data_IF_083653028201
#
_entry.id   IF_083653028201
#
_cell.length_a   1.000
_cell.length_b   1.000
_cell.length_c   1.000
_cell.angle_alpha   90.00
_cell.angle_beta   90.00
_cell.angle_gamma   90.00
#
_symmetry.space_group_name_H-M   'P 1'
#
loop_
_entity.id
_entity.type
_entity.pdbx_description
1 polymer ?
#
# COMPACT_ATOMS: atom_id res chain seq x y z
N UNK A 1 4.00 -73.18 20.51
CA UNK A 1 3.66 -72.59 19.08
C UNK A 1 3.76 -71.20 19.55
N UNK A 2 4.92 -70.07 19.69
CA UNK A 2 4.92 -69.20 20.33
C UNK A 2 5.23 -68.06 19.35
N UNK A 3 3.93 -67.24 19.36
CA UNK A 3 3.54 -66.04 18.26
C UNK A 3 4.28 -65.40 18.26
N UNK A 4 5.22 -64.04 17.85
CA UNK A 4 6.01 -63.00 18.12
C UNK A 4 4.96 -61.97 17.59
N UNK A 5 4.39 -61.18 18.30
CA UNK A 5 3.85 -59.87 17.64
C UNK A 5 4.82 -59.07 18.11
N UNK A 6 5.52 -58.44 16.50
CA UNK A 6 6.63 -57.58 16.34
C UNK A 6 5.45 -56.24 16.42
N UNK A 7 5.69 -55.63 17.41
CA UNK A 7 5.59 -54.09 17.90
C UNK A 7 6.14 -53.28 16.72
N UNK A 8 4.55 -53.00 15.92
CA UNK A 8 5.23 -52.19 14.80
C UNK A 8 5.41 -50.74 15.44
N UNK A 9 6.40 -50.40 15.99
CA UNK A 9 6.31 -49.09 16.09
C UNK A 9 6.35 -47.67 14.94
N UNK A 10 5.05 -47.46 14.90
CA UNK A 10 4.41 -46.31 13.91
C UNK A 10 5.57 -45.25 14.18
N UNK A 11 6.38 -45.16 13.33
CA UNK A 11 7.58 -43.82 13.16
C UNK A 11 6.63 -42.23 13.34
N UNK A 12 5.71 -42.02 14.38
CA UNK A 12 4.89 -40.92 14.56
C UNK A 12 6.04 -39.21 14.32
N UNK A 13 6.93 -39.72 13.49
CA UNK A 13 7.58 -38.41 12.87
C UNK A 13 7.26 -38.23 11.55
N UNK A 14 6.59 -38.87 10.39
CA UNK A 14 6.02 -38.99 9.38
C UNK A 14 4.95 -38.34 9.43
N UNK A 15 4.22 -38.76 9.98
CA UNK A 15 2.86 -37.44 10.08
C UNK A 15 3.16 -36.52 10.62
N UNK A 16 4.32 -36.41 11.59
CA UNK A 16 4.16 -34.62 11.96
C UNK A 16 5.08 -33.97 11.18
N UNK A 17 6.13 -34.27 10.36
CA UNK A 17 6.98 -33.50 9.52
C UNK A 17 5.77 -33.48 8.08
N UNK A 18 4.39 -34.29 8.05
CA UNK A 18 3.37 -33.83 7.00
C UNK A 18 2.46 -32.71 7.83
N UNK A 19 2.68 -32.64 8.84
CA UNK A 19 1.56 -31.52 9.43
C UNK A 19 2.19 -30.32 9.36
N UNK A 20 4.11 -29.93 9.84
CA UNK A 20 4.83 -29.09 10.07
C UNK A 20 4.67 -28.19 8.62
N UNK A 21 4.59 -29.28 7.59
CA UNK A 21 5.13 -28.81 6.24
C UNK A 21 3.69 -28.10 5.25
N UNK A 22 2.45 -28.84 6.18
CA UNK A 22 1.03 -28.37 6.05
C UNK A 22 0.87 -26.96 6.49
N UNK A 23 1.42 -26.89 7.52
CA UNK A 23 1.30 -25.61 8.15
C UNK A 23 2.23 -24.32 7.59
N UNK A 24 3.69 -24.53 7.14
CA UNK A 24 4.74 -24.04 6.29
C UNK A 24 3.90 -23.57 5.14
N UNK A 25 4.06 -23.97 4.31
CA UNK A 25 2.79 -24.40 2.92
C UNK A 25 1.57 -23.08 3.05
N UNK A 26 1.03 -23.55 4.21
CA UNK A 26 -0.42 -22.38 4.72
C UNK A 26 -0.11 -21.10 4.93
N UNK A 27 1.35 -20.98 5.73
CA UNK A 27 2.07 -19.70 7.01
C UNK A 27 2.82 -19.04 5.84
N UNK A 28 3.50 -19.26 5.05
CA UNK A 28 4.83 -19.03 4.04
C UNK A 28 4.67 -17.64 3.56
N UNK A 29 3.55 -17.07 2.88
CA UNK A 29 3.19 -15.50 2.74
C UNK A 29 3.26 -14.93 4.04
N UNK A 30 2.81 -15.33 5.47
CA UNK A 30 2.84 -14.37 6.58
C UNK A 30 4.28 -14.20 7.17
N UNK A 31 5.16 -15.65 6.74
CA UNK A 31 6.56 -15.51 7.09
C UNK A 31 7.09 -14.78 6.56
N UNK A 32 6.79 -14.95 5.35
CA UNK A 32 7.89 -13.65 4.39
C UNK A 32 7.66 -12.41 4.07
N UNK A 33 6.27 -11.80 4.54
CA UNK A 33 6.09 -10.93 5.40
C UNK A 33 6.46 -10.08 6.18
N UNK A 34 6.70 -11.02 7.52
CA UNK A 34 7.28 -10.94 8.71
C UNK A 34 8.75 -10.75 8.38
N UNK A 35 9.29 -11.74 7.57
CA UNK A 35 11.03 -11.55 7.52
C UNK A 35 11.63 -10.62 6.65
N UNK A 36 10.18 -9.99 5.88
CA UNK A 36 10.26 -8.62 4.86
C UNK A 36 9.21 -8.22 4.57
N UNK A 37 8.91 -7.27 5.57
CA UNK A 37 7.50 -6.01 5.37
C UNK A 37 7.73 -5.23 4.33
N UNK A 38 6.83 -4.92 3.48
CA UNK A 38 6.91 -4.44 2.42
C UNK A 38 7.13 -2.93 2.70
N UNK A 39 6.75 -2.93 4.17
CA UNK A 39 6.21 -1.27 5.09
C UNK A 39 8.00 -0.57 4.54
N UNK A 40 8.87 -1.43 5.01
CA UNK A 40 9.98 -1.24 5.29
C UNK A 40 10.72 -0.93 3.54
N UNK A 41 10.32 -1.87 3.09
CA UNK A 41 10.82 -1.97 1.71
C UNK A 41 10.72 -0.92 1.01
N UNK A 42 9.44 -0.70 0.91
CA UNK A 42 8.66 0.38 0.23
C UNK A 42 8.40 1.66 0.74
N UNK A 43 8.59 1.87 1.91
CA UNK A 43 8.48 3.03 2.68
C UNK A 43 9.53 4.37 1.92
N UNK A 44 10.13 4.76 3.12
CA UNK A 44 11.06 6.28 2.80
C UNK A 44 12.06 5.31 2.20
N UNK A 45 12.52 3.93 1.91
CA UNK A 45 13.69 3.38 1.82
C UNK A 45 13.82 3.67 0.27
N UNK A 46 12.25 4.08 -0.04
CA UNK A 46 12.02 4.07 -1.74
C UNK A 46 11.94 5.24 -2.55
N UNK A 47 12.10 6.11 -1.44
CA UNK A 47 12.13 7.20 -2.23
C UNK A 47 13.06 7.93 -3.15
N UNK A 48 14.17 7.64 -3.66
CA UNK A 48 14.97 7.71 -4.36
C UNK A 48 14.84 6.74 -5.65
N UNK A 49 13.81 6.10 -5.52
CA UNK A 49 13.26 5.54 -6.78
C UNK A 49 12.13 6.80 -7.35
N UNK A 50 11.08 6.85 -6.61
CA UNK A 50 9.96 7.90 -6.90
C UNK A 50 10.61 9.43 -6.89
N UNK A 51 11.68 9.97 -6.83
CA UNK A 51 12.61 10.94 -7.30
C UNK A 51 11.95 10.76 -8.52
N UNK A 52 13.13 9.55 -8.90
CA UNK A 52 13.84 9.03 -10.32
C UNK A 52 12.32 9.06 -11.32
N UNK A 53 11.49 8.70 -10.76
CA UNK A 53 10.21 8.21 -11.57
C UNK A 53 9.28 9.90 -11.92
N UNK A 54 9.39 10.68 -11.11
CA UNK A 54 8.50 11.25 -10.92
C UNK A 54 7.28 11.85 -9.49
N UNK A 55 7.25 10.74 -8.75
CA UNK A 55 6.05 10.55 -7.58
C UNK A 55 6.64 11.19 -6.41
N UNK A 56 5.78 11.84 -5.99
CA UNK A 56 6.13 12.48 -4.85
C UNK A 56 6.73 11.84 -3.36
N UNK A 57 8.02 11.75 -2.88
CA UNK A 57 8.16 11.13 -1.89
C UNK A 57 7.37 10.91 -0.56
N UNK A 58 7.53 9.57 0.01
CA UNK A 58 7.34 9.53 1.48
C UNK A 58 7.70 10.68 2.27
N UNK A 59 7.01 11.37 3.20
CA UNK A 59 7.69 12.21 4.41
C UNK A 59 8.11 10.66 5.45
N UNK A 60 9.06 10.89 5.91
CA UNK A 60 9.75 9.74 7.26
C UNK A 60 8.80 9.81 8.12
N UNK A 61 8.35 11.23 8.99
CA UNK A 61 7.42 10.87 10.05
C UNK A 61 5.87 10.36 9.69
N UNK A 62 5.79 9.99 8.33
CA UNK A 62 4.37 9.50 7.93
C UNK A 62 4.23 7.88 8.76
N UNK A 63 3.06 7.68 9.16
CA UNK A 63 3.01 6.43 9.97
C UNK A 63 2.21 5.20 9.47
N UNK A 64 2.24 4.20 9.13
CA UNK A 64 1.27 3.29 8.31
C UNK A 64 1.23 2.31 10.00
N UNK A 65 -0.11 1.42 10.19
CA UNK A 65 -0.53 0.81 10.75
C UNK A 65 -0.79 -0.87 10.33
N UNK A 66 -0.44 -0.54 8.84
CA UNK A 66 -0.25 -1.80 8.69
C UNK A 66 1.34 -2.90 7.88
N UNK A 67 1.24 -3.77 8.91
CA UNK A 67 2.82 -4.46 9.10
C UNK A 67 2.98 -5.42 7.90
N UNK A 68 1.36 -6.08 7.79
CA UNK A 68 1.79 -7.52 7.16
C UNK A 68 1.05 -7.71 6.17
N UNK A 69 -0.18 -6.69 5.38
CA UNK A 69 -0.79 -6.38 3.88
C UNK A 69 0.25 -5.76 2.73
N UNK A 70 -0.38 -6.59 1.56
CA UNK A 70 0.11 -6.05 0.11
C UNK A 70 -0.03 -4.98 0.23
N UNK A 71 -1.19 -4.00 0.47
CA UNK A 71 -1.52 -2.40 0.47
C UNK A 71 -1.13 -1.93 1.65
N UNK A 72 0.03 -1.32 1.48
CA UNK A 72 0.29 -0.04 2.45
C UNK A 72 0.12 1.27 2.55
N UNK A 73 -0.67 1.68 3.56
CA UNK A 73 -0.95 3.41 3.44
C UNK A 73 -0.33 4.18 4.60
N UNK A 74 0.02 5.42 4.20
CA UNK A 74 1.09 5.63 5.20
C UNK A 74 -0.24 7.36 5.20
N UNK A 75 -0.22 7.67 6.90
CA UNK A 75 -0.93 9.11 6.70
C UNK A 75 0.01 9.97 7.40
N UNK A 76 0.19 11.15 7.36
CA UNK A 76 0.51 12.00 8.67
C UNK A 76 0.53 12.00 9.89
N UNK A 77 0.94 12.31 10.52
CA UNK A 77 0.48 12.13 12.42
C UNK A 77 -0.21 13.02 12.29
N UNK A 78 -0.65 14.24 12.41
CA UNK A 78 -1.29 15.05 12.74
C UNK A 78 -2.33 15.14 11.54
N UNK A 79 -3.35 15.05 11.21
CA UNK A 79 -4.59 15.30 9.95
C UNK A 79 -5.39 16.97 10.82
N UNK A 80 -5.28 17.60 9.67
CA UNK A 80 -6.29 18.66 10.02
C UNK A 80 -7.31 18.54 9.62
N UNK A 81 -8.52 19.00 10.75
CA UNK A 81 -9.69 19.11 10.37
C UNK A 81 -10.29 20.19 9.47
N UNK A 82 -9.37 21.02 8.96
CA UNK A 82 -9.54 22.04 7.84
C UNK A 82 -8.46 22.55 7.21
N UNK A 83 -8.72 23.16 5.52
CA UNK A 83 -7.39 23.74 4.97
C UNK A 83 -6.94 22.10 3.77
N UNK A 84 -6.27 22.46 3.03
CA UNK A 84 -5.59 21.70 2.56
C UNK A 84 -4.34 20.94 2.99
N UNK A 85 -4.50 19.84 2.21
CA UNK A 85 -3.39 18.59 2.73
C UNK A 85 -3.04 17.47 1.91
N UNK A 86 -1.81 17.32 2.05
CA UNK A 86 -1.23 15.58 1.67
C UNK A 86 -2.05 14.74 2.30
N UNK A 87 -3.34 13.68 2.31
CA UNK A 87 -4.41 13.01 3.29
C UNK A 87 -3.09 11.82 3.57
N UNK A 88 -2.73 11.30 2.22
CA UNK A 88 -1.96 9.82 2.32
C UNK A 88 -1.42 9.46 1.27
N UNK A 89 -0.94 8.38 1.41
CA UNK A 89 -0.03 7.85 0.78
C UNK A 89 -0.24 6.15 0.52
N UNK A 90 -0.47 5.25 -0.50
CA UNK A 90 -0.60 4.27 -0.76
C UNK A 90 0.00 3.72 -1.77
N UNK A 91 0.59 2.69 -1.21
CA UNK A 91 1.41 1.78 -2.40
C UNK A 91 0.47 0.18 -2.19
N UNK A 92 0.40 -0.49 -3.41
CA UNK A 92 0.15 -1.46 -3.66
C UNK A 92 0.91 -2.59 -4.79
N UNK A 93 1.26 -3.08 -3.29
CA UNK A 93 2.43 -4.82 -3.67
C UNK A 93 1.41 -5.71 -4.25
N UNK A 94 1.52 -6.80 -5.72
CA UNK A 94 1.12 -7.87 -5.80
C UNK A 94 2.74 -8.93 -6.53
N UNK A 95 2.68 -10.11 -5.49
CA UNK A 95 3.76 -10.74 -5.86
C UNK A 95 5.01 -10.33 -5.76
N UNK A 96 5.27 -9.74 -4.75
CA UNK A 96 6.47 -9.02 -4.23
C UNK A 96 6.86 -7.20 -5.21
N UNK A 97 6.45 -7.09 -5.83
CA UNK A 97 6.62 -5.93 -6.89
C UNK A 97 4.93 -4.40 -7.01
N UNK A 98 5.85 -3.67 -7.07
CA UNK A 98 4.44 -1.99 -6.46
C UNK A 98 3.82 -2.15 -7.97
N UNK A 99 2.95 -2.48 -7.88
CA UNK A 99 1.70 -2.53 -9.16
C UNK A 99 0.80 -1.43 -9.23
N UNK A 100 0.85 -0.58 -8.14
CA UNK A 100 0.19 1.07 -7.90
C UNK A 100 0.75 1.72 -6.65
N UNK A 101 1.30 3.26 -6.81
CA UNK A 101 1.78 3.84 -6.16
C UNK A 101 0.51 5.29 -6.03
N UNK A 102 -0.43 5.60 -5.11
CA UNK A 102 -0.81 6.77 -4.79
C UNK A 102 -0.70 7.77 -3.75
N UNK A 103 -0.78 8.99 -4.17
CA UNK A 103 -1.13 10.05 -3.13
C UNK A 103 -2.78 10.54 -3.43
N UNK A 104 -2.99 10.98 -1.90
CA UNK A 104 -4.42 12.00 -1.67
C UNK A 104 -3.95 12.62 -1.14
N UNK A 105 -5.26 13.69 -1.75
CA UNK A 105 -4.75 15.60 -1.20
C UNK A 105 -6.14 16.02 -0.81
N UNK A 106 -6.26 16.47 -0.21
CA UNK A 106 -7.57 16.65 0.70
C UNK A 106 -7.79 18.03 0.54
N UNK A 107 -9.19 19.10 0.73
CA UNK A 107 -8.88 19.78 0.74
C UNK A 107 -10.38 19.97 1.81
N UNK A 108 -10.54 20.98 2.52
CA UNK A 108 -11.71 20.53 3.62
C UNK A 108 -12.54 22.09 3.50
N UNK A 109 -13.73 22.59 3.64
CA UNK A 109 -13.96 23.84 3.71
C UNK A 109 -15.56 23.19 4.08
N UNK A 110 -15.64 23.93 5.57
CA UNK A 110 -16.45 23.85 6.27
C UNK A 110 -16.88 22.37 6.49
N UNK A 111 -17.76 21.73 6.28
CA UNK A 111 -18.08 20.38 6.18
C UNK A 111 -18.26 19.57 4.90
N UNK A 112 -17.57 20.29 3.91
CA UNK A 112 -17.31 19.67 2.63
C UNK A 112 -16.20 19.09 2.63
N UNK A 113 -15.44 18.57 1.49
CA UNK A 113 -13.94 18.17 1.31
C UNK A 113 -13.67 17.60 -0.12
N UNK A 114 -12.95 18.07 -0.81
CA UNK A 114 -13.07 18.37 -2.29
C UNK A 114 -11.42 17.18 -1.89
N UNK A 115 -11.48 15.87 -3.24
CA UNK A 115 -10.17 14.55 -3.02
C UNK A 115 -9.41 15.30 -4.72
N UNK A 116 -8.27 14.45 -4.72
CA UNK A 116 -7.13 14.86 -5.79
C UNK A 116 -6.28 13.59 -5.14
N UNK A 117 -6.49 12.52 -5.98
CA UNK A 117 -5.59 11.23 -6.07
C UNK A 117 -4.98 11.25 -7.12
N UNK A 118 -3.71 11.34 -7.02
CA UNK A 118 -2.44 11.20 -8.29
C UNK A 118 -1.80 9.75 -7.58
N UNK A 119 -1.91 9.33 -9.17
CA UNK A 119 -1.38 7.51 -8.65
C UNK A 119 -0.66 7.10 -9.82
N UNK A 120 -0.18 6.45 -9.81
CA UNK A 120 0.91 5.71 -10.76
C UNK A 120 1.05 4.11 -11.05
N UNK A 121 0.71 3.50 -12.16
CA UNK A 121 1.13 2.27 -12.15
C UNK A 121 1.56 2.11 -13.20
N UNK A 122 2.80 1.01 -12.07
CA UNK A 122 4.16 0.37 -12.73
C UNK A 122 4.30 -0.55 -13.70
N UNK A 123 3.37 -1.16 -14.28
CA UNK A 123 3.06 -2.16 -14.96
C UNK A 123 2.01 -1.71 -16.47
N UNK A 124 1.70 -0.37 -16.43
CA UNK A 124 1.27 0.18 -17.15
C UNK A 124 1.98 1.11 -18.53
N UNK A 125 1.43 1.48 -19.84
CA UNK A 125 1.81 2.13 -20.62
C UNK A 125 2.05 3.10 -20.69
N UNK A 126 0.63 3.86 -20.16
CA UNK A 126 0.14 5.27 -19.88
C UNK A 126 0.80 5.43 -18.01
N UNK A 127 0.77 4.64 -17.24
CA UNK A 127 1.25 5.03 -16.00
C UNK A 127 1.06 5.77 -15.01
N UNK A 128 0.22 7.02 -15.66
CA UNK A 128 -0.34 7.76 -14.37
C UNK A 128 -1.85 8.20 -14.55
N UNK A 129 -2.73 8.38 -13.45
CA UNK A 129 -4.05 8.29 -12.76
C UNK A 129 -4.17 10.02 -12.10
N UNK A 130 -4.83 10.66 -12.58
CA UNK A 130 -5.15 11.71 -12.06
C UNK A 130 -6.93 12.18 -11.83
N UNK A 131 -7.35 11.64 -10.21
CA UNK A 131 -8.62 11.55 -10.70
C UNK A 131 -9.17 12.97 -9.29
N UNK A 132 -10.09 13.21 -9.48
CA UNK A 132 -10.66 14.63 -8.68
C UNK A 132 -12.00 14.45 -8.25
N UNK A 133 -12.44 14.67 -7.10
CA UNK A 133 -13.78 14.35 -7.00
C UNK A 133 -14.27 16.46 -5.92
N UNK A 134 -15.24 16.65 -6.59
CA UNK A 134 -15.78 17.71 -5.85
C UNK A 134 -17.55 17.56 -5.38
N UNK A 135 -17.60 17.37 -4.28
CA UNK A 135 -18.98 17.56 -4.10
C UNK A 135 -20.12 18.46 -4.46
N UNK A 136 -19.81 19.68 -4.96
CA UNK A 136 -20.30 20.67 -5.40
C UNK A 136 -21.02 20.16 -7.27
N UNK A 137 -19.92 19.43 -7.85
CA UNK A 137 -20.17 19.00 -9.01
C UNK A 137 -20.77 17.94 -9.49
N UNK A 138 -20.65 16.76 -8.30
CA UNK A 138 -21.33 15.23 -8.42
C UNK A 138 -20.51 14.62 -7.24
N UNK A 139 -21.32 13.60 -7.60
CA UNK A 139 -21.09 12.35 -6.24
C UNK A 139 -19.91 11.23 -6.73
N UNK A 140 -19.14 11.51 -7.73
CA UNK A 140 -18.37 10.71 -8.36
C UNK A 140 -16.96 11.44 -8.67
N UNK A 141 -15.98 10.69 -8.94
CA UNK A 141 -14.64 11.04 -8.81
C UNK A 141 -14.72 10.98 -10.31
N UNK A 142 -14.01 12.30 -10.92
CA UNK A 142 -13.96 12.11 -12.34
C UNK A 142 -12.35 12.05 -12.84
N UNK A 143 -12.00 11.68 -13.70
CA UNK A 143 -10.59 11.53 -14.70
C UNK A 143 -10.11 13.31 -15.22
N UNK A 144 -9.19 13.98 -14.56
CA UNK A 144 -8.59 14.83 -14.77
C UNK A 144 -7.01 14.81 -15.24
N UNK A 145 -6.86 15.80 -16.24
CA UNK A 145 -5.64 16.08 -16.87
C UNK A 145 -4.49 15.96 -15.82
N UNK A 146 -3.12 15.80 -15.96
CA UNK A 146 -1.92 16.36 -15.45
C UNK A 146 -1.77 17.83 -14.98
N UNK A 147 -2.35 18.52 -15.92
CA UNK A 147 -2.45 19.89 -16.30
C UNK A 147 -3.33 20.38 -15.12
N UNK A 148 -4.76 19.92 -14.79
CA UNK A 148 -5.67 20.35 -14.00
C UNK A 148 -5.60 19.64 -12.51
N UNK A 149 -4.62 18.77 -12.63
CA UNK A 149 -4.49 18.49 -11.45
C UNK A 149 -2.85 19.12 -10.33
N UNK A 150 -2.43 20.02 -11.11
CA UNK A 150 -1.26 20.43 -11.48
C UNK A 150 -2.05 22.01 -10.38
N UNK A 151 -2.63 22.58 -11.65
CA UNK A 151 -3.75 23.48 -11.15
C UNK A 151 -4.38 23.28 -9.88
N UNK A 152 -5.14 22.52 -9.69
CA UNK A 152 -6.05 22.06 -8.30
C UNK A 152 -5.06 22.25 -7.04
N UNK A 153 -3.96 21.73 -7.21
CA UNK A 153 -3.00 22.05 -5.80
C UNK A 153 -1.86 22.62 -5.58
N UNK A 154 -1.73 23.82 -7.13
CA UNK A 154 -1.23 25.09 -6.89
C UNK A 154 -2.46 25.99 -6.64
N UNK A 155 -3.86 25.85 -6.72
CA UNK A 155 -4.51 26.72 -5.78
C UNK A 155 -5.19 26.36 -4.71
N UNK A 156 -4.83 24.48 -3.77
CA UNK A 156 -4.70 24.75 -2.86
C UNK A 156 -3.61 25.13 -2.01
N UNK A 157 -2.14 25.78 -2.31
CA UNK A 157 -1.04 26.34 -2.01
C UNK A 157 -0.82 24.97 -1.98
N UNK A 158 -0.90 23.71 -2.40
CA UNK A 158 0.05 22.40 -2.34
C UNK A 158 0.68 22.25 -3.37
N UNK A 159 2.25 21.88 -3.07
CA UNK A 159 3.02 21.40 -4.27
C UNK A 159 3.15 20.15 -4.57
N UNK A 160 2.93 19.75 -6.05
CA UNK A 160 3.70 18.36 -6.63
C UNK A 160 4.87 18.34 -6.84
N UNK A 161 5.72 17.98 -6.31
CA UNK A 161 6.55 17.86 -6.25
C UNK A 161 7.38 19.27 -6.14
#
# INVERSE_FOLDING_TARGET
MVISMRKTRIKFWYPLLIIVSVIFLLTKDKLYYLMFPPGDKYGVAFNAERERIGIAVLPDHWLTNDKLSETKMWYPANRPDSGSFRSSKIVVVKDGSIVYEGDTYLRIVGDKYEKLTIGYRYNDTVGWEYKYYNPLIGTEENNVTKHSADSILNNWGLKYK
#
